data_IF_704223816524
#
_entry.id   IF_704223816524
#
_cell.length_a   1.000
_cell.length_b   1.000
_cell.length_c   1.000
_cell.angle_alpha   90.00
_cell.angle_beta   90.00
_cell.angle_gamma   90.00
#
_symmetry.space_group_name_H-M   'P 1'
#
loop_
_entity.id
_entity.type
_entity.pdbx_description
1 polymer ?
#
# COMPACT_ATOMS: atom_id res chain seq x y z
N UNK A 1 24.24 -24.90 -10.96
CA UNK A 1 23.93 -23.75 -10.40
C UNK A 1 23.52 -22.65 -12.24
N UNK A 2 23.91 -23.71 -13.51
CA UNK A 2 23.68 -22.64 -14.55
C UNK A 2 22.31 -22.62 -14.87
N UNK A 3 21.69 -23.42 -14.72
CA UNK A 3 20.12 -23.07 -15.05
C UNK A 3 19.17 -22.29 -14.08
N UNK A 4 19.54 -22.18 -12.55
CA UNK A 4 18.85 -21.39 -11.25
C UNK A 4 19.53 -19.80 -12.40
N UNK A 5 20.60 -19.67 -12.71
CA UNK A 5 21.56 -18.39 -13.39
C UNK A 5 20.49 -18.10 -14.72
N UNK A 6 20.11 -19.04 -15.48
CA UNK A 6 19.50 -18.52 -16.72
C UNK A 6 18.17 -18.47 -16.24
N UNK A 7 17.15 -18.54 -15.12
CA UNK A 7 16.12 -18.57 -15.28
C UNK A 7 15.74 -16.91 -14.46
N UNK A 8 17.26 -16.42 -13.72
CA UNK A 8 17.14 -14.83 -12.85
C UNK A 8 17.15 -14.17 -13.92
N UNK A 9 17.97 -14.36 -14.71
CA UNK A 9 18.65 -13.32 -16.18
C UNK A 9 17.17 -13.72 -17.43
N UNK A 10 16.35 -14.23 -17.16
CA UNK A 10 14.91 -14.38 -18.28
C UNK A 10 14.08 -12.45 -18.17
N UNK A 11 13.59 -12.45 -19.34
CA UNK A 11 13.71 -11.08 -19.78
C UNK A 11 12.15 -10.35 -18.82
N UNK A 12 11.51 -11.18 -18.54
CA UNK A 12 10.00 -10.82 -17.66
C UNK A 12 11.25 -10.63 -15.68
N UNK A 13 12.28 -11.29 -15.76
CA UNK A 13 12.78 -11.81 -14.35
C UNK A 13 13.40 -10.14 -14.60
N UNK A 14 14.60 -9.76 -15.70
CA UNK A 14 14.81 -8.69 -15.74
C UNK A 14 14.30 -7.52 -15.53
N UNK A 15 12.94 -7.38 -16.42
CA UNK A 15 11.86 -6.65 -15.90
C UNK A 15 11.40 -6.60 -13.82
N UNK A 16 11.03 -7.84 -13.67
CA UNK A 16 10.96 -7.69 -12.41
C UNK A 16 12.07 -7.18 -11.68
N UNK A 17 13.33 -7.46 -11.99
CA UNK A 17 14.20 -6.48 -11.16
C UNK A 17 14.39 -5.03 -11.24
N UNK A 18 13.88 -4.79 -12.84
CA UNK A 18 14.38 -3.12 -12.78
C UNK A 18 12.88 -2.59 -12.23
N UNK A 19 11.95 -3.13 -12.03
CA UNK A 19 10.57 -2.24 -11.20
C UNK A 19 10.80 -2.17 -10.09
N UNK A 20 11.26 -3.20 -9.59
CA UNK A 20 11.81 -3.40 -7.69
C UNK A 20 12.64 -2.25 -7.48
N UNK A 21 13.91 -1.83 -8.93
CA UNK A 21 15.18 -0.98 -8.17
C UNK A 21 14.40 0.24 -8.38
N UNK A 22 13.85 0.19 -9.71
CA UNK A 22 13.08 1.74 -9.64
C UNK A 22 12.17 2.08 -8.32
N UNK A 23 11.96 1.15 -7.69
CA UNK A 23 10.43 1.18 -6.67
C UNK A 23 12.08 1.39 -5.34
N UNK A 24 12.43 1.38 -5.01
CA UNK A 24 13.55 1.38 -4.04
C UNK A 24 14.67 2.72 -4.42
N UNK A 25 14.71 2.96 -5.25
CA UNK A 25 15.22 4.30 -5.84
C UNK A 25 14.54 5.24 -5.79
N UNK A 26 13.42 5.23 -6.34
CA UNK A 26 12.11 6.03 -6.21
C UNK A 26 11.71 6.93 -4.72
N UNK A 27 11.23 5.57 -3.58
CA UNK A 27 11.34 5.43 -2.23
C UNK A 27 12.74 6.36 -1.76
N UNK A 28 13.68 5.81 -2.10
CA UNK A 28 14.95 6.44 -1.17
C UNK A 28 14.87 8.40 -1.76
N UNK A 29 14.48 8.74 -2.79
CA UNK A 29 14.51 9.71 -3.49
C UNK A 29 13.22 10.63 -3.21
N UNK A 30 12.37 10.03 -2.63
CA UNK A 30 11.16 10.79 -1.84
C UNK A 30 11.47 10.76 -0.75
N UNK A 31 11.98 10.00 0.08
CA UNK A 31 12.08 10.18 1.61
C UNK A 31 13.57 11.00 1.76
N UNK A 32 14.93 11.36 0.85
CA UNK A 32 15.51 12.76 0.27
C UNK A 32 14.35 13.89 0.29
N UNK A 33 13.89 14.16 -0.57
CA UNK A 33 12.94 15.31 -0.57
C UNK A 33 12.13 15.52 0.40
N UNK A 34 11.20 14.94 1.40
CA UNK A 34 10.93 14.99 2.53
C UNK A 34 11.12 15.22 3.49
N UNK A 35 12.68 14.49 3.88
CA UNK A 35 13.91 15.07 4.62
C UNK A 35 14.05 16.75 4.43
N UNK A 36 14.29 16.85 3.40
CA UNK A 36 14.49 18.67 3.51
C UNK A 36 12.85 19.06 3.31
N UNK A 37 12.45 18.88 2.59
CA UNK A 37 11.01 19.71 3.43
C UNK A 37 10.65 19.86 4.48
N UNK A 38 10.98 18.74 5.53
CA UNK A 38 10.51 19.14 6.79
C UNK A 38 11.37 19.79 7.31
N UNK A 39 12.48 20.00 7.44
CA UNK A 39 13.31 21.02 7.75
C UNK A 39 12.74 22.27 7.31
N UNK A 40 12.01 22.80 6.41
CA UNK A 40 11.81 24.04 5.78
C UNK A 40 10.60 24.36 6.64
N UNK A 41 9.94 23.32 6.73
CA UNK A 41 8.62 23.44 7.31
C UNK A 41 8.77 23.69 9.47
N UNK A 42 9.51 23.74 9.36
CA UNK A 42 9.77 24.13 10.83
C UNK A 42 10.11 22.94 12.05
N UNK A 43 10.21 21.43 11.28
CA UNK A 43 10.63 20.24 11.74
C UNK A 43 9.45 19.40 12.63
N UNK A 44 8.28 19.86 12.40
CA UNK A 44 6.97 18.90 13.02
C UNK A 44 7.34 17.78 12.84
N UNK A 45 6.84 17.12 14.03
CA UNK A 45 7.16 15.28 14.31
C UNK A 45 6.25 14.75 13.13
N UNK A 46 5.33 14.81 12.68
CA UNK A 46 4.26 14.45 11.75
C UNK A 46 5.25 14.56 10.26
N UNK A 47 5.82 15.92 10.11
CA UNK A 47 6.23 15.81 8.43
C UNK A 47 7.91 14.88 8.46
N UNK A 48 8.44 14.92 10.02
CA UNK A 48 9.69 13.69 10.42
C UNK A 48 9.04 12.23 9.92
N UNK A 49 7.87 12.00 10.86
CA UNK A 49 7.04 10.71 10.44
C UNK A 49 7.29 9.90 8.91
N UNK A 50 6.49 10.95 8.17
CA UNK A 50 6.14 10.93 6.83
C UNK A 50 7.73 10.96 6.07
N UNK A 51 8.82 11.85 6.70
CA UNK A 51 10.11 11.62 6.11
C UNK A 51 10.86 10.32 6.40
N UNK A 52 10.36 9.74 7.32
CA UNK A 52 10.71 7.75 8.01
C UNK A 52 10.22 7.36 7.27
N UNK A 53 8.82 7.45 6.84
CA UNK A 53 8.04 6.33 6.37
C UNK A 53 8.72 5.84 5.08
N UNK A 54 9.14 6.92 4.35
CA UNK A 54 9.68 6.34 2.65
C UNK A 54 10.86 5.25 2.47
N UNK A 55 11.62 5.46 3.57
CA UNK A 55 13.20 4.46 3.69
C UNK A 55 12.26 2.84 3.99
N UNK A 56 11.27 3.08 5.47
CA UNK A 56 10.95 2.26 5.97
C UNK A 56 10.13 1.15 4.43
N UNK A 57 9.49 1.94 3.72
CA UNK A 57 8.75 0.96 2.69
C UNK A 57 9.76 0.80 1.40
N UNK A 58 10.82 1.67 1.22
CA UNK A 58 12.04 1.20 1.04
C UNK A 58 12.81 -0.29 1.19
N UNK A 59 12.76 -0.33 1.99
CA UNK A 59 13.24 -1.26 3.02
C UNK A 59 12.06 -2.81 3.05
N UNK A 60 11.40 -2.53 3.19
CA UNK A 60 10.07 -3.43 2.86
C UNK A 60 9.67 -3.91 1.27
N UNK A 61 10.00 -3.47 0.58
CA UNK A 61 9.64 -3.55 -0.98
C UNK A 61 11.51 -4.02 -1.15
N UNK A 62 12.57 -4.11 -0.83
CA UNK A 62 13.71 -5.08 -0.87
C UNK A 62 13.46 -6.49 -0.02
N UNK A 63 12.76 -6.21 1.00
CA UNK A 63 12.64 -7.95 2.10
C UNK A 63 10.94 -8.49 1.13
N UNK A 64 10.51 -7.61 0.27
CA UNK A 64 9.35 -8.41 -1.00
C UNK A 64 10.18 -9.21 -1.70
N UNK A 65 10.61 -8.28 -2.36
CA UNK A 65 11.71 -8.58 -4.08
C UNK A 65 12.44 -9.94 -2.97
N UNK A 66 13.12 -9.88 -1.88
CA UNK A 66 14.18 -11.33 -1.79
C UNK A 66 12.74 -12.30 -1.23
N UNK A 67 11.56 -11.94 -0.85
CA UNK A 67 10.80 -13.20 -0.32
C UNK A 67 10.51 -13.37 -1.88
N UNK A 68 10.03 -12.35 -2.83
CA UNK A 68 10.09 -12.99 -3.90
C UNK A 68 10.54 -14.20 -4.81
N UNK A 69 11.96 -13.73 -4.66
CA UNK A 69 13.38 -14.31 -4.93
C UNK A 69 13.46 -15.48 -4.52
N UNK A 70 13.06 -15.66 -3.46
CA UNK A 70 13.31 -17.07 -2.92
C UNK A 70 12.44 -18.24 -2.67
N UNK A 71 11.17 -17.31 -2.95
CA UNK A 71 10.15 -18.26 -3.22
C UNK A 71 9.93 -18.91 -4.50
N UNK A 72 9.96 -18.09 -5.68
CA UNK A 72 10.55 -18.68 -7.28
C UNK A 72 11.48 -19.47 -7.21
N UNK A 73 12.60 -18.95 -6.62
CA UNK A 73 13.99 -20.76 -6.43
C UNK A 73 13.46 -21.80 -5.95
N UNK A 74 12.48 -21.68 -4.69
CA UNK A 74 12.29 -23.05 -4.30
C UNK A 74 11.39 -24.00 -5.26
N UNK A 75 10.14 -23.18 -5.53
CA UNK A 75 9.18 -23.69 -6.68
C UNK A 75 9.96 -24.29 -7.74
N UNK A 76 11.15 -23.67 -8.08
CA UNK A 76 12.18 -24.20 -9.19
C UNK A 76 12.61 -25.31 -8.97
N UNK A 77 13.13 -25.76 -7.88
CA UNK A 77 13.91 -26.72 -7.25
C UNK A 77 13.35 -27.87 -7.60
N UNK A 78 11.54 -27.64 -6.74
CA UNK A 78 10.66 -29.12 -6.61
C UNK A 78 9.84 -29.18 -8.28
N UNK A 79 9.69 -28.36 -9.04
CA UNK A 79 9.12 -28.78 -10.33
C UNK A 79 10.98 -29.51 -11.32
N UNK A 80 12.12 -28.93 -10.72
CA UNK A 80 12.95 -29.85 -11.24
C UNK A 80 13.18 -31.24 -10.62
N UNK A 81 12.50 -31.46 -9.19
CA UNK A 81 12.84 -32.73 -8.65
C UNK A 81 11.58 -33.71 -8.64
N UNK A 82 10.61 -33.23 -9.23
CA UNK A 82 9.36 -34.25 -10.24
C UNK A 82 9.84 -34.45 -11.48
N UNK A 83 10.29 -35.86 -11.54
CA UNK A 83 10.60 -36.45 -12.64
C UNK A 83 9.79 -37.85 -12.37
N UNK A 84 8.79 -37.56 -13.62
CA UNK A 84 7.62 -38.97 -13.42
C UNK A 84 6.77 -39.38 -12.56
N UNK A 85 5.50 -38.68 -12.83
CA UNK A 85 4.14 -39.28 -12.21
C UNK A 85 3.37 -39.02 -13.57
N UNK A 86 3.55 -40.11 -14.46
CA UNK A 86 2.66 -40.45 -15.47
C UNK A 86 1.15 -40.75 -15.50
N UNK A 87 -0.10 -40.41 -15.49
CA UNK A 87 -1.23 -40.85 -14.90
C UNK A 87 -1.18 -42.06 -15.29
N UNK A 88 -2.01 -42.97 -13.84
CA UNK A 88 -2.72 -44.05 -13.83
C UNK A 88 -4.11 -43.84 -13.39
N UNK A 89 -4.75 -44.56 -14.53
CA UNK A 89 -6.57 -44.21 -14.83
C UNK A 89 -6.69 -45.02 -14.06
N UNK A 90 -7.27 -45.57 -13.15
CA UNK A 90 -8.39 -46.43 -12.13
C UNK A 90 -9.03 -45.97 -11.55
N UNK A 91 -10.62 -45.80 -11.69
CA UNK A 91 -11.73 -45.87 -10.56
C UNK A 91 -12.25 -47.42 -11.38
N UNK A 92 -13.15 -48.09 -10.82
CA UNK A 92 -14.23 -47.89 -10.52
C UNK A 92 -14.75 -48.58 -9.10
N UNK A 93 -15.33 -48.08 -7.99
CA UNK A 93 -16.41 -49.07 -7.42
C UNK A 93 -15.60 -49.74 -6.24
N UNK A 94 -16.11 -49.42 -5.29
CA UNK A 94 -17.71 -49.33 -4.15
C UNK A 94 -17.41 -50.65 -3.60
N UNK A 95 -17.18 -51.23 -2.23
CA UNK A 95 -17.71 -51.68 -1.05
C UNK A 95 -17.55 -50.65 0.37
N UNK A 96 -18.76 -50.26 1.04
CA UNK A 96 -19.09 -51.22 1.95
C UNK A 96 -18.85 -51.71 2.96
N UNK A 97 -18.95 -50.93 3.99
CA UNK A 97 -19.55 -51.05 5.87
C UNK A 97 -20.32 -50.15 6.02
N UNK A 98 -21.29 -50.74 6.69
CA UNK A 98 -22.38 -49.56 7.38
C UNK A 98 -21.97 -49.15 8.27
N UNK A 99 -22.92 -47.96 8.83
CA UNK A 99 -23.97 -47.52 9.97
C UNK A 99 -23.54 -48.55 11.01
N UNK A 100 -23.43 -47.12 12.19
CA UNK A 100 -23.92 -47.27 13.45
C UNK A 100 -24.93 -45.97 14.03
N UNK A 101 -25.51 -45.05 14.10
CA UNK A 101 -26.16 -44.58 15.15
C UNK A 101 -25.56 -44.17 16.34
N UNK A 102 -25.08 -43.08 16.93
CA UNK A 102 -26.44 -42.59 18.42
C UNK A 102 -25.85 -41.06 18.64
N UNK A 103 -27.15 -40.81 18.70
CA UNK A 103 -27.88 -39.54 19.12
C UNK A 103 -27.14 -38.18 19.79
N UNK A 104 -27.12 -37.43 19.68
CA UNK A 104 -27.50 -36.14 20.59
C UNK A 104 -27.13 -34.78 20.25
N UNK A 105 -28.04 -34.07 19.57
CA UNK A 105 -28.68 -32.36 19.31
C UNK A 105 -28.39 -31.66 20.97
N UNK A 106 -28.76 -30.50 20.20
CA UNK A 106 -28.18 -29.11 19.41
C UNK A 106 -28.01 -28.30 19.97
N UNK A 107 -27.94 -26.85 18.88
CA UNK A 107 -27.13 -25.52 19.50
C UNK A 107 -26.81 -24.79 20.03
N UNK A 108 -26.25 -24.21 19.20
CA UNK A 108 -26.09 -22.48 20.32
C UNK A 108 -25.90 -21.47 18.59
N UNK A 109 -26.87 -21.30 18.04
CA UNK A 109 -26.97 -19.76 17.32
C UNK A 109 -27.00 -18.98 18.52
N UNK A 110 -26.14 -17.95 19.13
CA UNK A 110 -25.80 -16.88 19.64
C UNK A 110 -26.00 -15.45 18.99
N UNK A 111 -26.96 -14.48 19.60
CA UNK A 111 -27.78 -13.61 18.71
C UNK A 111 -27.36 -12.09 18.15
N UNK A 112 -27.91 -11.37 17.20
CA UNK A 112 -27.92 -9.89 16.95
C UNK A 112 -28.56 -9.26 17.87
N UNK A 113 -28.17 -8.10 18.62
CA UNK A 113 -28.52 -7.36 19.65
C UNK A 113 -27.80 -6.93 20.01
N UNK A 114 -27.93 -5.52 21.09
CA UNK A 114 -27.94 -4.13 21.04
C UNK A 114 -26.68 -3.69 21.03
N UNK A 115 -26.73 -2.03 19.96
CA UNK A 115 -27.41 -1.23 20.64
C UNK A 115 -27.56 -0.05 19.72
N UNK A 116 -28.51 0.85 19.63
CA UNK A 116 -28.90 2.05 19.18
C UNK A 116 -28.91 3.26 20.79
N UNK A 117 -27.64 3.49 20.93
CA UNK A 117 -27.30 4.83 21.82
C UNK A 117 -26.14 5.66 21.14
N UNK A 118 -26.63 6.32 20.52
CA UNK A 118 -25.65 7.67 20.45
C UNK A 118 -26.57 8.65 19.96
N UNK A 119 -26.96 9.53 20.44
CA UNK A 119 -27.05 11.47 19.75
C UNK A 119 -26.55 11.88 19.03
N UNK A 120 -27.33 12.67 18.17
CA UNK A 120 -26.28 13.29 17.42
C UNK A 120 -24.79 13.76 17.57
N UNK A 121 -23.91 12.58 17.42
CA UNK A 121 -22.36 12.79 17.65
C UNK A 121 -21.85 14.40 16.57
N UNK A 122 -22.19 15.46 17.29
CA UNK A 122 -21.74 16.67 16.66
C UNK A 122 -20.51 16.37 15.80
N UNK A 123 -20.42 16.69 14.30
CA UNK A 123 -19.06 16.26 13.96
C UNK A 123 -17.74 16.92 14.10
N UNK A 124 -16.88 15.72 14.81
CA UNK A 124 -15.67 16.71 15.64
C UNK A 124 -15.09 17.54 14.84
N UNK A 125 -15.03 18.91 15.07
CA UNK A 125 -14.36 20.12 13.78
C UNK A 125 -13.13 19.40 13.80
N UNK A 126 -12.58 18.76 12.78
CA UNK A 126 -11.40 18.39 11.78
C UNK A 126 -10.34 19.57 12.53
N UNK A 127 -9.06 19.10 12.96
CA UNK A 127 -8.03 20.10 13.17
C UNK A 127 -7.84 21.10 12.01
N UNK A 128 -8.47 22.40 12.24
CA UNK A 128 -7.72 23.19 10.90
C UNK A 128 -6.73 23.20 11.00
N UNK A 129 -6.13 22.76 9.71
CA UNK A 129 -4.71 22.44 9.00
C UNK A 129 -3.74 23.52 9.45
N UNK A 130 -2.89 23.58 9.91
CA UNK A 130 -2.11 25.01 10.57
C UNK A 130 -2.36 25.47 9.01
N UNK A 131 -2.05 27.29 9.46
CA UNK A 131 -2.36 27.88 7.86
C UNK A 131 -0.27 27.38 7.07
N UNK A 132 -0.75 27.65 5.70
CA UNK A 132 0.22 27.09 5.01
C UNK A 132 1.04 28.48 5.40
N UNK A 133 2.58 28.69 5.16
CA UNK A 133 2.89 29.65 5.29
C UNK A 133 2.93 30.80 3.74
N UNK A 134 2.89 31.99 4.06
CA UNK A 134 2.90 32.86 3.00
C UNK A 134 3.42 33.21 2.20
N UNK A 135 3.10 32.24 0.80
CA UNK A 135 4.00 32.54 -0.28
C UNK A 135 4.32 34.45 -0.51
N UNK A 136 5.27 34.29 -0.99
CA UNK A 136 5.79 35.82 -0.96
C UNK A 136 5.98 35.93 -2.90
N UNK A 137 5.52 37.19 -3.26
CA UNK A 137 5.83 37.48 -4.45
C UNK A 137 6.88 37.21 -5.52
N UNK A 138 7.61 36.80 -4.93
CA UNK A 138 9.12 36.76 -5.62
C UNK A 138 8.58 35.05 -5.56
N UNK A 139 8.36 34.08 -4.89
CA UNK A 139 8.54 32.58 -4.98
C UNK A 139 7.43 32.09 -5.63
N UNK A 140 6.00 32.91 -5.84
CA UNK A 140 5.21 32.56 -6.96
C UNK A 140 4.54 33.56 -7.30
N UNK A 141 4.93 34.17 -8.53
CA UNK A 141 4.63 35.84 -9.01
C UNK A 141 2.86 34.86 -9.93
N UNK A 142 2.71 34.37 -10.20
CA UNK A 142 1.31 34.09 -10.97
C UNK A 142 0.42 33.58 -9.94
N UNK A 143 0.49 33.14 -8.54
CA UNK A 143 -0.45 33.50 -7.48
C UNK A 143 -0.49 34.78 -7.11
N UNK A 144 0.90 35.48 -7.07
CA UNK A 144 0.24 37.18 -6.73
C UNK A 144 -0.07 37.66 -7.61
N UNK A 145 -0.44 37.65 -9.07
CA UNK A 145 -1.20 38.11 -10.34
C UNK A 145 -2.36 37.90 -9.74
N UNK A 146 -2.91 36.40 -9.52
CA UNK A 146 -4.04 35.88 -9.57
C UNK A 146 -4.78 36.70 -8.42
N UNK A 147 -4.48 36.55 -6.76
CA UNK A 147 -4.96 37.54 -5.91
C UNK A 147 -5.16 39.22 -6.01
N UNK A 148 -4.34 39.35 -6.63
CA UNK A 148 -4.47 40.55 -7.79
C UNK A 148 -6.09 41.22 -7.87
N UNK A 149 -5.99 39.93 -8.79
CA UNK A 149 -7.30 39.39 -9.88
C UNK A 149 -8.48 39.51 -9.18
N UNK A 150 -8.35 38.69 -7.95
CA UNK A 150 -9.74 38.09 -6.92
C UNK A 150 -9.94 39.73 -6.50
N UNK A 151 -8.88 40.55 -5.77
CA UNK A 151 -8.71 41.94 -5.00
C UNK A 151 -9.62 42.39 -5.92
N UNK A 152 -9.72 42.54 -7.53
CA UNK A 152 -9.78 43.49 -8.01
C UNK A 152 -11.56 43.54 -8.21
N UNK A 153 -11.64 41.85 -8.31
CA UNK A 153 -13.07 41.31 -8.74
C UNK A 153 -14.01 41.82 -7.56
N UNK A 154 -13.16 41.47 -6.02
CA UNK A 154 -14.06 41.81 -4.77
C UNK A 154 -14.71 43.21 -4.47
N UNK A 155 -13.54 43.63 -5.08
CA UNK A 155 -13.76 45.49 -4.62
C UNK A 155 -14.28 45.77 -6.14
N UNK A 156 -14.93 45.50 -7.39
CA UNK A 156 -15.84 45.47 -7.92
C UNK A 156 -17.20 44.94 -7.49
N UNK A 157 -17.15 44.00 -7.17
CA UNK A 157 -18.90 43.20 -6.56
C UNK A 157 -19.06 43.93 -5.31
N UNK A 158 -18.09 44.62 -4.15
CA UNK A 158 -18.37 45.38 -3.36
C UNK A 158 -18.47 46.96 -3.73
N UNK A 159 -18.44 47.25 -4.50
CA UNK A 159 -19.03 48.63 -5.20
C UNK A 159 -20.29 48.65 -6.15
N UNK A 160 -20.73 47.31 -5.94
CA UNK A 160 -22.07 47.36 -7.24
C UNK A 160 -23.15 47.03 -5.70
N UNK A 161 -23.16 46.57 -4.51
CA UNK A 161 -23.99 46.66 -3.62
C UNK A 161 -24.32 47.63 -3.24
#
# INVERSE_FOLDING_TARGET
MGRVKGRLLSPGWVLLHLVFLAAVVATGWLGWWQWERAHDAGGSFQNLGYALQWPLFGAFTVFLWYQVVRISLGSAEEEAAEPVMAPEPSAPAADAYEEADDVGSPSTAVPNRVAEDSGPEHPRRSPVPERAPSVTEEEDPQLAEYNRYLAELNATDSRRR
#
